data_IF_060119151124
#
_entry.id   IF_060119151124
#
_cell.length_a   1.000
_cell.length_b   1.000
_cell.length_c   1.000
_cell.angle_alpha   90.00
_cell.angle_beta   90.00
_cell.angle_gamma   90.00
#
_symmetry.space_group_name_H-M   'P 1'
#
loop_
_entity.id
_entity.type
_entity.pdbx_description
1 polymer ?
#
# COMPACT_ATOMS: atom_id res chain seq x y z
N UNK A 1 -12.49 -37.59 -27.09
CA UNK A 1 -11.96 -37.45 -25.36
C UNK A 1 -11.98 -36.48 -25.35
N UNK A 2 -13.23 -35.69 -24.68
CA UNK A 2 -12.94 -33.77 -24.65
C UNK A 2 -12.19 -34.16 -23.20
N UNK A 3 -11.13 -33.38 -23.05
CA UNK A 3 -10.13 -32.78 -21.59
C UNK A 3 -11.51 -32.27 -20.91
N UNK A 4 -11.93 -32.57 -19.85
CA UNK A 4 -12.83 -31.88 -18.76
C UNK A 4 -11.73 -30.51 -18.48
N UNK A 5 -12.10 -29.09 -19.17
CA UNK A 5 -10.44 -28.49 -18.99
C UNK A 5 -11.61 -27.59 -17.36
N UNK A 6 -12.55 -27.65 -16.89
CA UNK A 6 -13.45 -27.18 -16.05
C UNK A 6 -12.96 -27.55 -14.52
N UNK A 7 -11.97 -28.83 -14.56
CA UNK A 7 -11.19 -29.04 -13.61
C UNK A 7 -10.01 -28.10 -12.94
N UNK A 8 -8.85 -27.86 -13.87
CA UNK A 8 -7.95 -27.15 -13.62
C UNK A 8 -8.82 -25.66 -13.53
N UNK A 9 -9.57 -25.18 -14.38
CA UNK A 9 -10.30 -23.81 -13.86
C UNK A 9 -10.63 -23.39 -12.66
N UNK A 10 -11.77 -24.58 -12.26
CA UNK A 10 -11.92 -24.04 -11.07
C UNK A 10 -10.99 -24.14 -9.87
N UNK A 11 -10.01 -25.15 -9.81
CA UNK A 11 -8.66 -24.69 -8.78
C UNK A 11 -7.62 -23.26 -9.01
N UNK A 12 -7.77 -22.83 -10.20
CA UNK A 12 -7.16 -21.48 -10.47
C UNK A 12 -8.03 -20.22 -9.91
N UNK A 13 -9.11 -20.51 -10.06
CA UNK A 13 -10.44 -19.35 -9.35
C UNK A 13 -10.30 -19.85 -7.84
N UNK A 14 -9.96 -21.18 -7.47
CA UNK A 14 -9.85 -21.15 -5.65
C UNK A 14 -8.50 -20.71 -5.18
N UNK A 15 -7.52 -21.22 -5.79
CA UNK A 15 -6.28 -20.67 -5.81
C UNK A 15 -6.19 -19.20 -5.35
N UNK A 16 -6.80 -18.88 -6.69
CA UNK A 16 -7.07 -17.04 -6.30
C UNK A 16 -7.96 -16.38 -5.34
N UNK A 17 -9.04 -17.22 -4.97
CA UNK A 17 -9.83 -16.66 -3.84
C UNK A 17 -8.69 -16.93 -2.50
N UNK A 18 -7.62 -17.53 -2.45
CA UNK A 18 -6.70 -17.73 -1.22
C UNK A 18 -5.81 -16.82 -1.12
N UNK A 19 -5.39 -16.51 -2.05
CA UNK A 19 -4.13 -15.28 -1.98
C UNK A 19 -4.95 -13.82 -1.23
N UNK A 20 -6.35 -13.50 -2.02
CA UNK A 20 -6.45 -12.50 -1.32
C UNK A 20 -6.61 -11.67 0.01
N UNK A 21 -6.70 -12.76 1.03
CA UNK A 21 -6.89 -12.59 2.57
C UNK A 21 -5.47 -12.19 2.55
N UNK A 22 -3.97 -11.62 2.57
CA UNK A 22 -2.90 -11.21 2.55
C UNK A 22 -2.51 -9.88 2.67
N UNK A 23 -3.67 -9.67 1.08
CA UNK A 23 -3.92 -7.98 0.94
C UNK A 23 -4.88 -7.39 1.78
N UNK A 24 -3.88 -5.79 2.21
CA UNK A 24 -5.11 -4.84 2.95
C UNK A 24 -5.84 -4.54 2.47
N UNK A 25 -6.54 -3.72 3.00
CA UNK A 25 -7.82 -2.93 2.67
C UNK A 25 -8.22 -2.29 1.19
N UNK A 26 -6.89 -1.54 1.02
CA UNK A 26 -6.47 -0.69 0.12
C UNK A 26 -7.38 0.57 -0.41
N UNK A 27 -7.38 1.45 1.40
CA UNK A 27 -8.18 2.42 1.44
C UNK A 27 -7.65 3.63 0.39
N UNK A 28 -6.33 4.18 0.17
CA UNK A 28 -6.65 5.32 -0.88
C UNK A 28 -7.22 4.63 -2.15
N UNK A 29 -7.03 3.66 -2.65
CA UNK A 29 -7.06 3.10 -4.22
C UNK A 29 -8.91 3.35 -4.06
N UNK A 30 -9.11 2.57 -3.06
CA UNK A 30 -10.64 2.30 -2.83
C UNK A 30 -11.82 3.58 -3.16
N UNK A 31 -10.59 4.94 -2.05
CA UNK A 31 -11.32 6.06 -1.83
C UNK A 31 -11.63 6.78 -3.31
N UNK A 32 -10.02 6.82 -4.04
CA UNK A 32 -10.15 7.07 -5.63
C UNK A 32 -11.30 6.45 -6.89
N UNK A 33 -11.28 5.27 -5.98
CA UNK A 33 -12.52 4.47 -6.76
C UNK A 33 -13.93 4.73 -6.74
N UNK A 34 -13.85 5.14 -5.09
CA UNK A 34 -15.30 5.02 -5.26
C UNK A 34 -15.58 6.94 -5.48
N UNK A 35 -14.58 8.02 -5.46
CA UNK A 35 -14.92 9.19 -5.98
C UNK A 35 -14.86 9.76 -7.69
N UNK A 36 -14.38 8.50 -8.17
CA UNK A 36 -14.70 8.45 -9.89
C UNK A 36 -16.10 7.66 -9.64
N UNK A 37 -16.25 6.48 -9.20
CA UNK A 37 -18.04 6.11 -9.52
C UNK A 37 -19.27 7.66 -9.65
N UNK A 38 -18.64 8.42 -8.71
CA UNK A 38 -19.52 9.46 -8.29
C UNK A 38 -19.13 10.77 -9.12
N UNK A 39 -17.97 10.92 -9.54
CA UNK A 39 -17.52 11.79 -10.79
C UNK A 39 -18.86 12.93 -11.26
N UNK A 40 -19.30 11.60 -12.47
CA UNK A 40 -20.72 12.39 -12.44
C UNK A 40 -21.56 11.49 -12.78
N UNK A 41 -23.23 11.67 -13.46
CA UNK A 41 -24.25 10.80 -13.73
C UNK A 41 -24.03 10.32 -14.44
N UNK A 42 -23.42 10.09 -15.46
CA UNK A 42 -23.04 9.31 -16.73
C UNK A 42 -21.92 8.11 -16.48
N UNK A 43 -22.26 7.11 -16.16
CA UNK A 43 -21.42 5.49 -16.24
C UNK A 43 -20.18 5.88 -17.59
N UNK A 44 -20.47 6.30 -18.69
CA UNK A 44 -19.82 6.12 -20.03
C UNK A 44 -18.40 7.49 -19.87
N UNK A 45 -18.48 8.49 -19.11
CA UNK A 45 -17.94 9.43 -18.55
C UNK A 45 -16.45 9.31 -17.30
N UNK A 46 -17.49 8.03 -16.39
CA UNK A 46 -16.59 8.03 -15.03
C UNK A 46 -15.90 6.89 -15.61
N UNK A 47 -16.14 6.08 -16.58
CA UNK A 47 -14.90 5.17 -17.15
C UNK A 47 -13.95 5.71 -18.05
N UNK A 48 -14.11 7.27 -18.84
CA UNK A 48 -12.95 7.79 -19.81
C UNK A 48 -12.18 8.49 -18.37
N UNK A 49 -12.72 8.82 -17.17
CA UNK A 49 -12.09 9.57 -16.54
C UNK A 49 -11.20 8.44 -15.73
N UNK A 50 -11.89 7.26 -15.11
CA UNK A 50 -11.08 6.15 -14.58
C UNK A 50 -9.69 5.72 -15.57
N UNK A 51 -10.08 5.86 -17.22
CA UNK A 51 -8.57 5.82 -17.68
C UNK A 51 -7.66 6.58 -17.77
N UNK A 52 -7.79 8.19 -17.72
CA UNK A 52 -7.15 9.35 -17.79
C UNK A 52 -6.66 9.35 -16.45
N UNK A 53 -6.93 8.45 -15.32
CA UNK A 53 -6.38 8.61 -14.05
C UNK A 53 -5.87 7.57 -13.34
N UNK A 54 -5.74 6.85 -14.43
CA UNK A 54 -4.94 5.25 -14.33
C UNK A 54 -4.02 5.18 -13.65
N UNK A 55 -3.08 6.49 -13.76
CA UNK A 55 -1.89 6.80 -12.85
C UNK A 55 -1.81 6.95 -11.78
N UNK A 56 -3.08 7.87 -11.33
CA UNK A 56 -3.26 7.45 -9.96
C UNK A 56 -3.40 6.82 -8.64
N UNK A 57 -4.14 5.49 -9.66
CA UNK A 57 -4.60 4.65 -8.95
C UNK A 57 -3.14 4.05 -8.96
N UNK A 58 -2.22 3.61 -9.39
CA UNK A 58 -1.16 2.87 -9.43
C UNK A 58 -0.46 3.70 -7.73
N UNK A 59 -0.24 4.68 -8.08
CA UNK A 59 0.24 6.37 -6.68
C UNK A 59 -0.54 5.27 -5.60
N UNK A 60 -1.76 5.48 -5.68
CA UNK A 60 -2.63 5.24 -4.81
C UNK A 60 -2.01 3.42 -4.19
N UNK A 61 -2.20 2.69 -4.97
CA UNK A 61 -1.82 1.21 -4.21
C UNK A 61 -0.64 1.20 -4.29
N UNK A 62 0.34 1.59 -4.86
CA UNK A 62 2.00 1.64 -3.91
C UNK A 62 2.28 2.18 -2.54
N UNK A 63 1.37 3.32 -2.19
CA UNK A 63 0.82 4.14 -0.76
C UNK A 63 0.16 3.35 0.09
N UNK A 64 -0.98 2.46 -0.68
CA UNK A 64 -1.48 1.26 -0.04
C UNK A 64 -0.54 0.15 0.12
N UNK A 65 0.22 -0.32 -0.02
CA UNK A 65 0.60 -1.69 -0.22
C UNK A 65 2.03 -1.57 0.68
N UNK A 66 2.84 -0.19 0.66
CA UNK A 66 3.46 -0.14 1.59
C UNK A 66 3.96 0.95 2.86
N UNK A 67 2.65 1.55 2.88
CA UNK A 67 2.63 2.41 3.88
C UNK A 67 1.40 2.09 4.59
N UNK A 68 -0.08 2.07 3.87
CA UNK A 68 -1.11 1.99 4.73
C UNK A 68 -1.34 0.39 5.04
N UNK A 69 -1.12 -0.61 4.43
CA UNK A 69 -0.90 -2.05 4.49
C UNK A 69 -0.24 -2.69 5.71
N UNK A 70 1.10 -1.74 5.38
CA UNK A 70 1.90 -2.17 7.24
C UNK A 70 1.48 -2.07 8.32
N UNK A 71 0.77 -0.42 8.54
CA UNK A 71 0.02 -0.10 9.35
C UNK A 71 -1.45 -1.26 9.98
N UNK A 72 -1.93 -1.23 8.74
CA UNK A 72 -3.36 -2.04 8.83
C UNK A 72 -2.86 -3.77 9.03
N UNK A 73 -1.60 -4.21 8.77
CA UNK A 73 -0.78 -5.25 8.79
C UNK A 73 -1.13 -5.21 10.30
N UNK A 74 -0.14 -4.59 11.05
CA UNK A 74 -0.04 -4.57 12.30
C UNK A 74 -0.88 -3.50 13.28
N UNK A 75 -2.18 -3.25 13.42
CA UNK A 75 -2.93 -2.58 14.11
C UNK A 75 -4.02 -3.48 13.86
N UNK A 76 -4.32 -3.99 12.66
CA UNK A 76 -6.03 -4.76 12.13
C UNK A 76 -6.92 -3.88 12.08
N UNK A 77 -6.29 -2.45 12.00
CA UNK A 77 -7.50 -1.46 11.30
C UNK A 77 -7.10 -0.60 10.48
N UNK A 78 -8.31 -0.25 9.85
CA UNK A 78 -8.23 0.93 8.29
C UNK A 78 -7.85 2.13 8.74
N UNK A 79 -7.15 2.84 8.53
CA UNK A 79 -6.34 4.02 9.06
C UNK A 79 -6.53 5.13 8.95
N UNK A 80 -7.19 5.50 7.73
CA UNK A 80 -7.22 6.41 6.74
C UNK A 80 -8.48 7.26 7.90
N UNK A 81 -8.54 8.61 8.11
CA UNK A 81 -8.88 9.38 8.69
C UNK A 81 -8.67 10.48 8.09
N UNK A 82 -9.74 11.96 9.13
CA UNK A 82 -9.09 13.31 8.80
C UNK A 82 -8.04 13.76 9.40
N UNK A 83 -7.48 14.77 8.83
CA UNK A 83 -5.91 15.32 9.22
C UNK A 83 -5.89 15.83 10.80
N UNK A 84 -4.96 15.94 11.82
CA UNK A 84 -5.57 15.94 13.08
C UNK A 84 -5.86 15.44 13.91
N UNK A 85 -6.67 14.39 13.13
CA UNK A 85 -7.37 12.98 13.92
C UNK A 85 -6.45 11.97 14.71
N UNK A 86 -6.51 11.42 15.86
CA UNK A 86 -5.61 10.51 16.15
C UNK A 86 -6.96 9.34 16.39
N UNK A 87 -6.61 8.01 16.21
CA UNK A 87 -7.36 7.08 16.65
C UNK A 87 -6.55 5.73 17.25
N UNK A 88 -6.85 5.52 18.36
CA UNK A 88 -5.90 4.49 18.82
C UNK A 88 -6.42 2.95 18.27
N UNK A 89 -5.59 2.11 18.15
CA UNK A 89 -5.38 0.53 17.49
C UNK A 89 -4.82 0.06 18.57
N UNK A 90 -5.55 -0.98 18.31
CA UNK A 90 -4.90 -2.43 18.58
C UNK A 90 -4.29 -3.32 17.97
N UNK A 91 -3.21 -3.43 18.45
CA UNK A 91 -1.58 -3.96 17.50
C UNK A 91 -2.25 -5.67 17.42
N UNK A 92 -1.80 -6.33 16.60
CA UNK A 92 -1.92 -7.90 16.71
C UNK A 92 -0.95 -8.46 17.77
N UNK A 93 -0.19 -7.58 17.95
CA UNK A 93 0.52 -7.99 19.45
C UNK A 93 -0.22 -7.45 20.72
N UNK A 94 -1.33 -7.35 20.64
CA UNK A 94 -1.98 -6.77 21.71
C UNK A 94 -2.05 -5.58 22.91
N UNK A 95 -1.11 -4.80 21.77
CA UNK A 95 -0.58 -3.45 22.40
C UNK A 95 -1.39 -2.47 21.69
N UNK A 96 -1.53 -1.14 22.34
CA UNK A 96 -2.28 0.08 22.22
C UNK A 96 -1.09 0.73 21.39
N UNK A 97 -1.89 0.90 20.38
CA UNK A 97 -1.15 2.27 19.70
C UNK A 97 -1.75 3.44 19.03
N UNK A 98 -1.63 4.58 19.32
CA UNK A 98 -2.40 5.80 18.70
C UNK A 98 -1.70 6.53 17.52
N UNK A 99 -2.46 6.24 16.66
CA UNK A 99 -2.62 6.91 14.88
C UNK A 99 -2.86 8.33 14.76
N UNK A 100 -1.93 9.08 14.30
CA UNK A 100 -2.10 10.64 14.02
C UNK A 100 -2.41 10.37 12.44
N UNK A 101 -3.65 11.24 11.83
CA UNK A 101 -3.14 11.50 10.44
C UNK A 101 -2.58 12.88 10.70
N UNK A 102 -1.62 12.90 9.16
CA UNK A 102 -1.15 14.39 9.57
C UNK A 102 -1.43 14.82 7.82
N UNK A 103 -1.26 15.88 7.75
CA UNK A 103 -1.22 16.67 6.36
C UNK A 103 -1.13 16.10 5.15
N UNK A 104 0.78 15.66 5.59
CA UNK A 104 1.44 14.64 4.26
C UNK A 104 1.90 13.07 4.96
N UNK A 105 0.98 12.47 5.65
CA UNK A 105 1.86 10.89 6.46
C UNK A 105 0.91 10.95 7.70
N UNK A 106 1.45 9.80 8.39
CA UNK A 106 1.23 8.95 10.12
C UNK A 106 2.25 9.48 10.74
N UNK A 107 1.73 9.95 12.14
CA UNK A 107 2.80 9.56 13.13
C UNK A 107 2.03 8.66 14.16
N UNK A 108 2.75 7.76 14.17
CA UNK A 108 2.79 6.34 15.44
C UNK A 108 3.11 6.73 16.39
N UNK A 109 2.43 6.18 17.62
CA UNK A 109 2.86 6.68 18.96
C UNK A 109 2.98 4.96 19.20
N UNK A 110 3.91 4.51 19.73
CA UNK A 110 3.73 3.37 20.22
C UNK A 110 3.23 2.89 21.77
N UNK A 111 3.00 2.06 22.15
CA UNK A 111 2.86 1.45 24.00
C UNK A 111 3.68 2.10 24.48
N UNK A 112 4.86 2.06 24.34
CA UNK A 112 5.92 2.96 25.18
C UNK A 112 6.35 4.41 25.18
N UNK A 113 4.98 4.92 24.26
CA UNK A 113 5.45 6.72 23.77
C UNK A 113 6.26 6.81 22.63
N UNK A 114 7.05 5.75 21.81
CA UNK A 114 7.74 6.35 21.03
C UNK A 114 7.31 6.56 20.02
N UNK A 115 7.79 7.44 19.00
CA UNK A 115 7.10 8.20 17.87
C UNK A 115 7.99 7.36 16.36
N UNK A 116 7.05 7.30 15.73
CA UNK A 116 7.51 6.88 14.23
C UNK A 116 6.56 7.87 13.14
N UNK A 117 7.02 7.77 11.86
CA UNK A 117 6.71 8.80 10.90
C UNK A 117 6.62 8.11 9.46
N UNK A 118 5.29 7.64 8.95
CA UNK A 118 5.23 7.90 7.78
C UNK A 118 4.77 9.02 7.13
N UNK A 119 6.00 9.62 5.85
CA UNK A 119 5.63 11.02 5.63
C UNK A 119 6.25 11.04 4.18
N UNK A 120 5.18 12.13 3.09
CA UNK A 120 5.78 11.78 1.77
C UNK A 120 5.91 13.38 1.82
N UNK A 121 6.92 13.34 1.10
CA UNK A 121 7.76 15.06 0.86
C UNK A 121 7.28 14.84 -0.75
N UNK A 122 6.78 15.95 -0.82
CA UNK A 122 6.60 16.82 -2.27
C UNK A 122 8.12 16.83 -2.83
N UNK A 123 8.84 17.40 -2.60
CA UNK A 123 10.43 17.78 -3.12
C UNK A 123 11.01 16.68 -3.50
N UNK A 124 10.98 15.52 -2.82
CA UNK A 124 11.60 14.27 -3.70
C UNK A 124 10.45 13.11 -4.28
N UNK A 125 9.42 14.09 -4.11
CA UNK A 125 8.08 12.75 -4.90
C UNK A 125 8.51 11.79 -3.74
N UNK A 126 8.54 11.19 -2.91
CA UNK A 126 8.78 9.81 -2.21
C UNK A 126 8.18 9.98 -1.11
N UNK A 127 7.92 8.79 -0.24
CA UNK A 127 7.65 8.19 0.87
C UNK A 127 8.83 7.88 1.77
N UNK A 128 8.48 8.32 3.24
CA UNK A 128 9.79 7.87 3.78
C UNK A 128 9.29 7.42 5.26
N UNK A 129 9.99 6.50 6.06
CA UNK A 129 9.70 6.14 7.38
C UNK A 129 11.14 6.92 8.27
N UNK A 130 10.30 7.11 9.27
CA UNK A 130 11.42 7.68 10.04
C UNK A 130 10.93 7.16 11.42
N UNK A 131 12.16 6.96 12.62
CA UNK A 131 11.88 6.44 14.15
C UNK A 131 13.26 7.00 14.58
N UNK A 132 13.60 7.97 15.51
CA UNK A 132 14.35 8.26 16.53
C UNK A 132 15.46 8.86 15.73
N UNK A 133 15.16 9.98 14.64
CA UNK A 133 16.06 10.34 13.70
C UNK A 133 16.89 9.61 12.59
N UNK A 134 16.57 8.27 12.52
CA UNK A 134 16.58 7.43 11.65
C UNK A 134 15.69 7.84 10.32
N UNK A 135 16.10 8.20 9.38
CA UNK A 135 14.88 8.00 7.99
C UNK A 135 15.35 7.13 6.78
N UNK A 136 14.51 6.69 6.51
CA UNK A 136 14.25 5.43 5.62
C UNK A 136 13.83 5.46 4.56
N UNK A 137 13.49 5.90 3.27
CA UNK A 137 12.67 5.85 1.73
C UNK A 137 12.39 4.51 1.63
N UNK A 138 10.98 4.78 1.07
CA UNK A 138 10.58 3.84 1.29
C UNK A 138 10.27 3.73 -0.52
N UNK A 139 10.12 4.83 -0.98
CA UNK A 139 9.85 4.63 -2.68
C UNK A 139 9.61 6.42 -2.93
N UNK A 140 10.40 6.16 -4.34
CA UNK A 140 9.82 7.72 -4.65
C UNK A 140 9.34 7.69 -6.43
N UNK A 141 8.72 8.59 -6.92
CA UNK A 141 8.33 8.68 -8.32
C UNK A 141 9.47 9.45 -9.11
N UNK A 142 10.04 9.06 -10.12
CA UNK A 142 10.72 9.00 -11.15
C UNK A 142 10.14 10.46 -12.07
N UNK A 143 10.83 10.78 -13.00
CA UNK A 143 10.15 11.65 -13.95
C UNK A 143 9.87 11.16 -14.60
N UNK A 144 10.40 10.00 -15.65
CA UNK A 144 9.83 9.36 -16.53
C UNK A 144 8.09 8.37 -16.36
N UNK A 145 7.97 8.72 -14.62
CA UNK A 145 6.54 8.04 -14.00
C UNK A 145 7.19 6.65 -13.81
N UNK A 146 8.05 5.87 -13.73
CA UNK A 146 8.37 4.84 -12.76
C UNK A 146 8.55 5.19 -11.55
N UNK A 147 8.68 4.03 -10.60
CA UNK A 147 8.82 3.91 -9.33
C UNK A 147 9.68 3.20 -9.08
N UNK A 148 10.87 4.21 -8.22
CA UNK A 148 12.44 3.50 -7.72
C UNK A 148 11.64 2.69 -5.68
N UNK A 149 11.36 1.71 -5.60
CA UNK A 149 11.25 1.58 -4.78
C UNK A 149 12.15 1.14 -3.73
N UNK A 150 12.48 1.10 -2.61
CA UNK A 150 13.78 0.65 -1.13
C UNK A 150 13.10 -0.44 -0.89
N UNK A 151 13.67 -1.63 -1.33
CA UNK A 151 13.56 -2.84 -0.24
C UNK A 151 14.16 -3.02 0.96
N UNK A 152 13.92 -3.88 1.94
CA UNK A 152 14.24 -3.63 3.91
C UNK A 152 15.58 -4.13 3.24
N UNK A 153 16.09 -4.83 3.02
CA UNK A 153 17.69 -4.92 2.30
C UNK A 153 18.42 -3.78 1.72
N UNK A 154 17.67 -2.75 1.54
CA UNK A 154 18.61 -1.35 1.39
C UNK A 154 18.48 -1.54 -0.16
N UNK A 155 18.47 -2.56 -1.08
CA UNK A 155 18.32 -2.42 -2.37
C UNK A 155 17.38 -1.71 -3.14
N UNK A 156 17.85 -1.10 -4.43
CA UNK A 156 16.47 -0.05 -4.97
C UNK A 156 15.91 -0.87 -6.06
N UNK A 157 15.32 -1.14 -6.64
CA UNK A 157 14.59 -1.51 -7.98
C UNK A 157 13.67 -0.49 -8.42
N UNK A 158 13.71 -0.11 -9.66
CA UNK A 158 12.93 0.55 -10.60
C UNK A 158 11.74 0.15 -11.03
N UNK A 159 10.60 0.16 -11.41
CA UNK A 159 9.31 -0.81 -11.54
C UNK A 159 8.36 0.41 -12.14
N UNK A 160 7.53 -0.01 -13.04
CA UNK A 160 6.69 0.43 -13.74
C UNK A 160 5.58 0.60 -12.93
N UNK A 161 5.31 2.10 -12.53
CA UNK A 161 3.78 2.33 -12.37
C UNK A 161 2.36 1.76 -12.44
N UNK A 162 2.68 0.53 -12.42
CA UNK A 162 1.36 -0.49 -13.08
C UNK A 162 1.59 -1.77 -11.62
N UNK A 163 -0.01 -2.59 -12.29
CA UNK A 163 -0.03 -3.51 -11.59
C UNK A 163 1.10 -4.32 -11.55
N UNK A 164 2.28 -4.76 -12.63
CA UNK A 164 3.45 -4.94 -12.86
C UNK A 164 4.31 -4.89 -11.88
N UNK A 165 4.67 -3.17 -11.57
CA UNK A 165 5.92 -2.83 -11.08
C UNK A 165 5.25 -3.02 -9.34
N UNK A 166 3.87 -3.26 -9.52
CA UNK A 166 3.29 -2.98 -7.93
C UNK A 166 3.63 -4.85 -7.59
N UNK A 167 3.47 -5.84 -8.48
CA UNK A 167 3.73 -7.34 -8.56
C UNK A 167 5.23 -7.70 -8.08
N UNK A 168 6.12 -6.74 -8.74
CA UNK A 168 7.55 -7.15 -8.53
C UNK A 168 7.74 -6.29 -7.41
N UNK A 169 7.80 -5.42 -6.72
CA UNK A 169 8.00 -5.08 -5.60
C UNK A 169 7.69 -6.11 -4.32
N UNK A 170 6.15 -5.98 -4.43
CA UNK A 170 5.69 -7.13 -3.55
C UNK A 170 6.36 -8.63 -3.83
N UNK A 171 7.10 -9.37 -4.86
CA UNK A 171 7.95 -10.58 -4.83
C UNK A 171 9.07 -10.04 -3.76
N UNK A 172 9.84 -9.12 -4.49
CA UNK A 172 11.18 -8.80 -3.66
C UNK A 172 11.21 -8.62 -2.30
N UNK A 173 10.04 -8.07 -1.73
CA UNK A 173 9.38 -7.52 -0.48
C UNK A 173 9.30 -9.07 0.61
N UNK A 174 8.70 -9.97 0.09
CA UNK A 174 8.33 -11.17 0.15
C UNK A 174 9.87 -12.08 0.44
N UNK A 175 10.44 -12.09 -0.87
CA UNK A 175 11.66 -12.79 -0.27
C UNK A 175 12.45 -11.61 0.64
N UNK A 176 12.62 -10.51 0.80
CA UNK A 176 13.34 -9.81 1.86
C UNK A 176 12.76 -9.80 3.38
N UNK A 177 11.63 -10.30 3.65
CA UNK A 177 10.83 -11.19 4.65
C UNK A 177 11.33 -12.30 4.93
N UNK A 178 11.46 -13.21 4.42
CA UNK A 178 12.06 -14.71 4.50
C UNK A 178 13.63 -14.79 5.03
N UNK A 179 14.37 -13.70 4.84
CA UNK A 179 15.60 -13.52 5.28
C UNK A 179 15.47 -12.75 6.99
N UNK A 180 14.92 -11.71 6.52
CA UNK A 180 14.88 -11.12 8.39
C UNK A 180 14.18 -11.88 9.38
N UNK A 181 13.32 -12.99 9.08
CA UNK A 181 12.98 -13.70 10.12
C UNK A 181 14.10 -14.95 10.66
N UNK A 182 15.18 -15.65 9.23
CA UNK A 182 16.23 -16.46 9.87
C UNK A 182 17.42 -15.90 10.23
N UNK A 183 17.49 -14.86 11.30
CA UNK A 183 18.50 -14.00 11.73
C UNK A 183 18.23 -13.92 13.33
#
# INVERSE_FOLDING_TARGET
MKKNLTKPVIAVLLGALTFSSCIGSFGLTNSVLNWNKRATDTKFVNEIIFVLISPAYAVCAFADLLVLNSIEFWTGNKVIGQVGTTKDVMGKDGRMYAIKTLKNGYEITDPDGEKSYFVFDKKHKGWSYSKDGDIRELFSFNEDGSIQACLPSGEKINVPADANGLYQVRMAMNDGLFYAFNK
#
